data_IF_435428519887
#
_entry.id   IF_435428519887
#
_cell.length_a   1.000
_cell.length_b   1.000
_cell.length_c   1.000
_cell.angle_alpha   90.00
_cell.angle_beta   90.00
_cell.angle_gamma   90.00
#
_symmetry.space_group_name_H-M   'P 1'
#
loop_
_entity.id
_entity.type
_entity.pdbx_description
1 polymer ?
#
# COMPACT_ATOMS: atom_id res chain seq x y z
N UNK A 1 23.75 -26.84 7.63
CA UNK A 1 22.19 -26.52 6.69
C UNK A 1 22.31 -25.15 7.09
N UNK A 2 21.87 -25.06 8.19
CA UNK A 2 21.67 -23.87 9.10
C UNK A 2 22.48 -22.48 8.87
N UNK A 3 23.55 -22.50 9.19
CA UNK A 3 24.44 -21.33 9.10
C UNK A 3 24.51 -20.84 7.48
N UNK A 4 25.05 -21.97 6.45
CA UNK A 4 24.49 -21.73 5.19
C UNK A 4 23.27 -20.78 4.59
N UNK A 5 22.11 -21.24 5.58
CA UNK A 5 20.79 -20.28 5.21
C UNK A 5 20.72 -18.72 6.26
N UNK A 6 21.86 -19.29 7.28
CA UNK A 6 21.28 -17.41 7.46
C UNK A 6 22.82 -16.61 6.64
N UNK A 7 23.36 -16.93 6.18
CA UNK A 7 24.53 -16.63 4.95
C UNK A 7 23.99 -15.68 4.06
N UNK A 8 22.17 -16.14 3.55
CA UNK A 8 21.63 -15.38 2.24
C UNK A 8 20.39 -14.41 3.15
N UNK A 9 20.43 -14.50 4.47
CA UNK A 9 19.80 -13.53 5.21
C UNK A 9 20.50 -12.51 4.65
N UNK A 10 20.28 -10.93 4.78
CA UNK A 10 20.75 -9.61 4.50
C UNK A 10 19.94 -9.19 5.84
N UNK A 11 20.38 -9.37 7.12
CA UNK A 11 19.86 -8.85 8.29
C UNK A 11 20.37 -7.22 8.50
N UNK A 12 21.02 -6.74 7.53
CA UNK A 12 21.20 -5.28 7.73
C UNK A 12 20.55 -4.88 6.97
N UNK A 13 19.90 -5.14 5.32
CA UNK A 13 18.71 -5.30 4.67
C UNK A 13 17.43 -4.77 5.79
N UNK A 14 17.14 -6.17 6.34
CA UNK A 14 16.06 -6.34 6.95
C UNK A 14 16.04 -5.56 7.87
N UNK A 15 16.54 -4.71 8.85
CA UNK A 15 17.06 -4.04 10.15
C UNK A 15 16.74 -2.50 9.76
N UNK A 16 17.45 -2.27 8.35
CA UNK A 16 17.27 -0.88 7.97
C UNK A 16 15.43 -0.54 7.27
N UNK A 17 15.03 -1.87 6.61
CA UNK A 17 13.98 -2.06 6.13
C UNK A 17 12.81 -1.77 7.42
N UNK A 18 12.43 -2.21 8.76
CA UNK A 18 12.18 -2.53 9.40
C UNK A 18 12.20 -1.22 10.52
N UNK A 19 13.09 -0.49 10.64
CA UNK A 19 13.36 0.72 11.09
C UNK A 19 12.45 1.72 10.26
N UNK A 20 13.09 1.68 9.03
CA UNK A 20 12.17 2.78 7.94
C UNK A 20 10.42 2.58 8.05
N UNK A 21 10.29 1.55 8.06
CA UNK A 21 8.98 0.83 8.18
C UNK A 21 7.77 1.88 9.06
N UNK A 22 8.86 1.26 10.44
CA UNK A 22 8.04 1.72 11.63
C UNK A 22 8.20 2.84 11.94
N UNK A 23 9.48 3.41 10.91
CA UNK A 23 9.61 5.62 11.37
C UNK A 23 8.47 6.01 10.49
N UNK A 24 7.90 5.44 9.22
CA UNK A 24 6.70 5.81 8.24
C UNK A 24 5.81 5.63 9.16
N UNK A 25 5.48 4.10 9.45
CA UNK A 25 3.94 4.10 10.03
C UNK A 25 3.56 4.64 11.33
N UNK A 26 4.62 4.79 12.26
CA UNK A 26 4.33 4.98 13.79
C UNK A 26 3.99 6.79 13.27
N UNK A 27 4.80 7.26 12.67
CA UNK A 27 5.13 8.85 12.23
C UNK A 27 3.30 9.11 11.68
N UNK A 28 2.96 8.21 10.71
CA UNK A 28 1.88 8.50 9.99
C UNK A 28 0.61 8.36 11.34
N UNK A 29 0.64 7.40 12.02
CA UNK A 29 -0.41 7.13 13.27
C UNK A 29 -0.40 7.90 14.08
N UNK A 30 0.84 8.63 14.64
CA UNK A 30 0.76 9.28 15.11
C UNK A 30 -0.10 10.88 14.87
N UNK A 31 0.20 11.25 13.21
CA UNK A 31 -0.50 12.65 13.05
C UNK A 31 -1.71 12.66 12.84
N UNK A 32 -2.25 11.30 12.67
CA UNK A 32 -3.56 11.17 12.82
C UNK A 32 -4.38 11.31 14.09
N UNK A 33 -3.77 10.55 14.97
CA UNK A 33 -3.71 10.81 16.11
C UNK A 33 -4.06 12.06 16.80
N UNK A 34 -3.24 12.59 16.60
CA UNK A 34 -3.08 14.37 16.98
C UNK A 34 -3.63 15.08 15.97
N UNK A 35 -4.15 15.03 15.19
CA UNK A 35 -5.37 15.72 14.15
C UNK A 35 -6.58 15.28 14.44
N UNK A 36 -6.54 14.40 15.13
CA UNK A 36 -8.24 13.88 15.56
C UNK A 36 -8.82 14.80 16.92
N UNK A 37 -9.72 15.52 16.74
CA UNK A 37 -10.61 15.99 17.87
C UNK A 37 -11.11 15.40 18.88
N UNK A 38 -11.15 13.72 19.05
CA UNK A 38 -11.22 13.41 19.80
C UNK A 38 -10.26 12.71 20.77
N UNK A 39 -9.44 12.94 20.41
CA UNK A 39 -7.52 12.34 21.53
C UNK A 39 -6.96 13.72 21.89
N UNK A 40 -5.49 13.50 21.50
CA UNK A 40 -4.34 14.42 22.09
C UNK A 40 -4.65 15.64 20.69
N UNK A 41 -5.53 16.25 20.76
CA UNK A 41 -5.33 17.55 19.61
C UNK A 41 -4.29 18.21 19.31
N UNK A 42 -3.84 19.01 18.59
CA UNK A 42 -2.74 19.76 18.33
C UNK A 42 -3.01 20.74 17.05
N UNK A 43 -3.95 21.87 17.25
CA UNK A 43 -3.99 22.93 16.17
C UNK A 43 -3.22 22.71 14.99
N UNK A 44 -2.02 23.36 15.26
CA UNK A 44 -0.75 23.05 14.58
C UNK A 44 -1.04 22.19 13.83
N UNK A 45 -1.08 20.59 14.30
CA UNK A 45 -0.76 19.50 13.49
C UNK A 45 -1.80 19.49 12.62
N UNK A 46 -3.02 19.79 13.55
CA UNK A 46 -4.23 19.71 12.21
C UNK A 46 -4.41 20.71 10.91
N UNK A 47 -3.59 21.65 11.11
CA UNK A 47 -3.65 22.79 10.29
C UNK A 47 -2.47 22.96 9.26
N UNK A 48 -1.43 21.87 9.17
CA UNK A 48 -0.60 22.13 8.26
C UNK A 48 -0.12 20.87 8.19
N UNK A 49 -0.07 19.93 8.77
CA UNK A 49 0.64 18.76 8.55
C UNK A 49 -0.74 17.50 8.92
N UNK A 50 -1.48 17.90 8.71
CA UNK A 50 -3.29 17.21 8.15
C UNK A 50 -3.04 16.23 6.95
N UNK A 51 -1.93 15.75 6.63
CA UNK A 51 -1.95 15.09 5.11
C UNK A 51 -2.92 14.10 4.49
N UNK A 52 -2.77 12.94 6.08
CA UNK A 52 -3.87 12.04 5.87
C UNK A 52 -5.20 12.74 5.13
N UNK A 53 -5.60 13.34 6.15
CA UNK A 53 -6.98 14.00 5.46
C UNK A 53 -7.47 14.20 4.27
N UNK A 54 -6.10 15.10 3.67
CA UNK A 54 -5.92 15.46 2.02
C UNK A 54 -5.89 13.98 1.59
N UNK A 55 -5.06 13.30 1.64
CA UNK A 55 -5.06 11.57 1.39
C UNK A 55 -6.46 10.56 0.98
N UNK A 56 -7.21 10.94 2.10
CA UNK A 56 -8.70 10.66 2.36
C UNK A 56 -9.55 11.33 1.33
N UNK A 57 -9.32 12.50 1.41
CA UNK A 57 -10.26 13.50 0.10
C UNK A 57 -9.97 13.20 -1.24
N UNK A 58 -8.78 13.08 -1.32
CA UNK A 58 -8.05 12.47 -2.98
C UNK A 58 -8.97 11.35 -3.45
N UNK A 59 -8.36 10.18 -2.30
CA UNK A 59 -8.80 8.81 -2.66
C UNK A 59 -10.72 8.69 -3.21
N UNK A 60 -11.27 9.77 -2.10
CA UNK A 60 -12.67 9.90 -2.10
C UNK A 60 -13.28 10.34 -3.66
N UNK A 61 -12.29 11.31 -4.08
CA UNK A 61 -12.89 11.98 -4.62
C UNK A 61 -12.95 11.13 -6.20
N UNK A 62 -11.39 10.75 -6.45
CA UNK A 62 -11.05 9.86 -7.80
C UNK A 62 -11.62 8.64 -7.37
N UNK A 63 -11.90 8.25 -6.11
CA UNK A 63 -13.15 6.85 -6.10
C UNK A 63 -14.24 7.40 -6.90
N UNK A 64 -14.78 8.27 -6.71
CA UNK A 64 -15.68 8.91 -7.22
C UNK A 64 -16.25 8.92 -8.63
N UNK A 65 -15.24 9.59 -9.62
CA UNK A 65 -14.68 9.60 -10.79
C UNK A 65 -14.97 8.30 -11.53
N UNK A 66 -14.01 7.13 -10.29
CA UNK A 66 -14.21 6.16 -11.19
C UNK A 66 -15.80 4.82 -11.12
N UNK A 67 -16.36 5.42 -10.02
CA UNK A 67 -17.66 5.53 -9.65
C UNK A 67 -18.65 5.41 -11.10
N UNK A 68 -18.41 7.27 -10.89
CA UNK A 68 -19.73 7.91 -12.48
C UNK A 68 -19.18 7.13 -13.48
N UNK A 69 -17.74 6.87 -13.87
CA UNK A 69 -17.15 6.33 -14.87
C UNK A 69 -17.88 5.36 -15.58
N UNK A 70 -17.92 4.25 -14.30
CA UNK A 70 -18.52 2.96 -14.17
C UNK A 70 -20.37 3.14 -14.00
N UNK A 71 -20.98 4.54 -14.38
CA UNK A 71 -22.52 4.32 -14.26
C UNK A 71 -23.21 4.21 -12.96
N UNK A 72 -22.22 4.32 -11.72
CA UNK A 72 -22.91 4.70 -10.26
C UNK A 72 -22.47 6.09 -10.21
N UNK A 73 -23.72 6.68 -9.92
CA UNK A 73 -23.78 7.75 -9.27
C UNK A 73 -23.72 8.00 -8.37
N UNK A 74 -23.02 9.19 -7.18
CA UNK A 74 -22.80 9.00 -5.68
C UNK A 74 -22.44 10.11 -5.26
N UNK A 75 -22.50 10.39 -3.95
CA UNK A 75 -22.28 11.86 -3.25
C UNK A 75 -21.74 11.52 -1.96
N UNK A 76 -20.80 12.63 -2.02
CA UNK A 76 -19.59 12.59 -0.89
C UNK A 76 -20.02 13.33 0.29
N UNK A 77 -20.37 12.87 1.33
CA UNK A 77 -20.36 13.97 2.45
C UNK A 77 -19.64 13.48 3.98
N UNK A 78 -18.35 14.79 3.69
CA UNK A 78 -17.39 14.56 4.82
C UNK A 78 -16.70 13.26 4.61
N UNK A 79 -16.63 12.13 5.17
CA UNK A 79 -16.12 11.10 5.13
C UNK A 79 -16.38 9.43 4.23
N UNK A 80 -17.86 9.97 3.85
CA UNK A 80 -18.94 9.08 3.59
C UNK A 80 -18.82 9.03 1.77
N UNK A 81 -18.69 7.83 0.93
CA UNK A 81 -19.53 8.28 -0.01
C UNK A 81 -21.23 7.66 -0.12
N UNK A 82 -21.88 7.80 -0.60
CA UNK A 82 -23.24 7.48 -0.63
C UNK A 82 -23.96 7.52 -1.51
N UNK A 83 -24.48 6.33 -2.15
CA UNK A 83 -25.17 5.58 -3.46
C UNK A 83 -26.08 6.78 -4.05
N UNK A 84 -26.80 6.92 -4.63
CA UNK A 84 -27.86 8.00 -5.61
C UNK A 84 -28.75 7.32 -5.11
N UNK A 85 -29.29 6.16 -4.43
CA UNK A 85 -30.43 5.45 -3.80
C UNK A 85 -30.48 5.83 -2.61
N UNK A 86 -29.14 6.53 -1.82
CA UNK A 86 -29.26 6.68 -0.84
C UNK A 86 -28.89 5.53 0.65
N UNK A 87 -29.40 4.45 -0.07
CA UNK A 87 -29.23 3.43 0.95
C UNK A 87 -27.93 2.51 1.06
N UNK A 88 -26.92 2.93 0.20
CA UNK A 88 -25.53 2.54 0.79
C UNK A 88 -24.43 3.40 0.80
N UNK A 89 -24.22 3.51 2.48
CA UNK A 89 -23.06 4.20 2.53
C UNK A 89 -22.20 3.64 2.98
N UNK A 90 -20.88 4.32 2.35
CA UNK A 90 -19.52 3.72 2.52
C UNK A 90 -19.07 4.85 3.46
N UNK A 91 -18.60 4.33 4.67
CA UNK A 91 -17.45 5.42 5.72
C UNK A 91 -16.43 4.67 5.21
N UNK A 92 -15.10 5.90 4.70
CA UNK A 92 -14.18 5.53 4.37
C UNK A 92 -13.04 5.58 5.91
N UNK A 93 -12.64 4.03 6.46
CA UNK A 93 -12.27 3.64 7.83
C UNK A 93 -10.64 4.14 7.53
N UNK A 94 -9.99 4.08 8.35
CA UNK A 94 -8.62 4.50 8.22
C UNK A 94 -7.78 3.04 7.27
N UNK A 95 -7.95 1.95 7.38
CA UNK A 95 -6.97 0.88 7.16
C UNK A 95 -7.27 1.54 5.06
N UNK A 96 -8.44 2.13 4.74
CA UNK A 96 -8.93 2.27 3.63
C UNK A 96 -8.20 3.45 2.74
N UNK A 97 -7.14 3.95 3.51
CA UNK A 97 -6.41 5.05 2.98
C UNK A 97 -5.05 4.46 2.24
N UNK A 98 -4.75 3.48 2.76
CA UNK A 98 -3.80 2.08 1.96
C UNK A 98 -2.42 2.86 2.88
N UNK A 99 -2.40 3.38 3.77
CA UNK A 99 -0.94 4.07 4.28
C UNK A 99 0.03 3.32 4.83
N UNK A 100 -0.72 2.12 5.50
CA UNK A 100 0.17 1.07 5.59
C UNK A 100 1.30 0.55 4.54
N UNK A 101 0.56 0.22 3.72
CA UNK A 101 1.24 -0.46 2.36
C UNK A 101 1.86 0.54 1.51
N UNK A 102 1.41 1.82 1.45
CA UNK A 102 2.61 2.86 1.30
C UNK A 102 3.88 3.49 2.07
N UNK A 103 3.67 3.01 3.36
CA UNK A 103 4.68 3.36 4.23
C UNK A 103 5.49 2.12 4.21
N UNK A 104 5.17 1.05 4.16
CA UNK A 104 5.90 -0.54 3.51
C UNK A 104 6.85 0.03 1.90
N UNK A 105 6.11 0.68 1.03
CA UNK A 105 6.82 -0.03 0.02
C UNK A 105 7.58 1.21 -0.13
N UNK A 106 7.39 2.35 0.88
CA UNK A 106 8.18 2.98 0.75
C UNK A 106 10.19 3.07 1.62
N UNK A 107 9.42 2.43 2.69
CA UNK A 107 10.85 1.69 3.26
C UNK A 107 11.28 0.56 2.54
N UNK A 108 10.86 -0.18 1.81
CA UNK A 108 11.75 -1.62 0.98
C UNK A 108 12.47 -0.90 -0.14
N UNK A 109 11.66 0.38 -1.18
CA UNK A 109 12.42 0.86 -1.88
C UNK A 109 14.01 1.60 -1.26
N UNK A 110 13.56 3.03 -0.55
CA UNK A 110 14.74 3.66 0.65
C UNK A 110 15.66 2.24 1.39
N UNK A 111 15.39 1.13 1.96
CA UNK A 111 16.27 0.36 2.35
C UNK A 111 17.36 -0.66 1.35
N UNK A 112 16.47 -0.49 -0.12
CA UNK A 112 17.34 -1.14 -1.13
C UNK A 112 18.95 -0.37 -1.40
N UNK A 113 19.95 -0.69 -2.29
CA UNK A 113 21.04 0.05 -2.47
C UNK A 113 20.94 0.44 -3.93
N UNK A 114 20.62 1.60 -3.93
CA UNK A 114 20.16 2.51 -5.29
C UNK A 114 20.28 3.61 -4.79
N UNK A 115 20.70 4.15 -6.44
CA UNK A 115 20.82 5.86 -6.47
C UNK A 115 19.35 6.55 -5.44
N UNK A 116 19.85 8.02 -5.04
CA UNK A 116 18.50 8.30 -4.77
C UNK A 116 17.50 9.18 -5.30
N UNK A 117 18.01 8.89 -6.65
CA UNK A 117 17.03 9.13 -7.91
C UNK A 117 15.93 7.89 -8.32
N UNK A 118 16.82 6.93 -8.32
CA UNK A 118 16.40 5.84 -8.44
C UNK A 118 15.51 5.38 -7.59
N UNK A 119 15.36 6.03 -6.14
CA UNK A 119 14.64 5.75 -4.76
C UNK A 119 13.46 6.52 -4.79
N UNK A 120 14.01 7.82 -4.82
CA UNK A 120 12.81 8.73 -5.59
C UNK A 120 11.71 8.23 -6.86
N UNK A 121 12.18 7.96 -8.01
CA UNK A 121 11.51 7.45 -8.76
C UNK A 121 10.68 6.48 -8.30
N UNK A 122 10.99 5.46 -7.90
CA UNK A 122 10.64 4.16 -7.52
C UNK A 122 9.63 4.43 -6.36
N UNK A 123 9.82 4.81 -5.54
CA UNK A 123 9.16 5.57 -4.11
C UNK A 123 7.89 6.10 -4.98
N UNK A 124 7.51 7.13 -5.83
CA UNK A 124 6.76 8.04 -6.22
C UNK A 124 6.09 6.90 -6.63
N UNK A 125 6.12 6.12 -8.21
CA UNK A 125 5.99 5.32 -8.70
C UNK A 125 5.04 4.23 -7.99
N UNK A 126 5.28 3.78 -7.35
CA UNK A 126 4.70 2.79 -6.31
C UNK A 126 4.06 3.28 -5.66
N UNK A 127 4.11 4.62 -4.87
CA UNK A 127 3.09 5.31 -4.07
C UNK A 127 1.53 6.00 -5.05
N UNK A 128 1.96 6.58 -5.94
CA UNK A 128 0.84 6.22 -7.14
C UNK A 128 0.03 5.19 -7.34
N UNK A 129 0.85 4.04 -8.00
CA UNK A 129 0.35 2.71 -8.17
C UNK A 129 -0.64 2.25 -7.21
N UNK A 130 -0.02 2.25 -5.74
CA UNK A 130 -1.02 2.08 -4.16
C UNK A 130 -2.44 3.04 -4.41
N UNK A 131 -2.32 4.39 -4.75
CA UNK A 131 -3.11 5.01 -4.17
C UNK A 131 -3.79 4.60 -5.18
N UNK A 132 -3.57 4.79 -6.26
CA UNK A 132 -4.63 4.38 -7.82
C UNK A 132 -5.69 2.94 -6.91
N UNK A 133 -4.52 1.77 -6.93
CA UNK A 133 -5.64 1.31 -6.34
C UNK A 133 -6.35 0.99 -5.03
N UNK A 134 -5.96 1.72 -4.76
CA UNK A 134 -6.79 2.08 -3.40
C UNK A 134 -8.15 2.79 -3.42
N UNK A 135 -8.01 4.03 -4.35
CA UNK A 135 -9.22 4.28 -5.03
C UNK A 135 -10.27 3.57 -5.90
N UNK A 136 -9.47 2.60 -6.87
CA UNK A 136 -10.64 1.45 -7.67
C UNK A 136 -11.22 0.68 -6.15
N UNK A 137 -10.00 0.33 -5.27
CA UNK A 137 -10.93 -0.48 -3.77
C UNK A 137 -11.87 -0.20 -3.61
N UNK A 138 -12.20 1.12 -3.07
CA UNK A 138 -13.34 2.38 -2.75
C UNK A 138 -14.46 1.95 -3.63
N UNK A 139 -14.03 2.46 -4.78
CA UNK A 139 -15.53 2.04 -6.18
C UNK A 139 -15.92 0.78 -6.43
N UNK A 140 -14.92 -0.60 -6.59
CA UNK A 140 -15.42 -1.42 -6.17
C UNK A 140 -16.41 -2.15 -5.15
N UNK A 141 -15.68 -1.29 -3.93
CA UNK A 141 -16.44 -1.81 -2.72
C UNK A 141 -17.74 -1.29 -2.68
N UNK A 142 -17.73 -0.04 -3.02
CA UNK A 142 -19.56 0.95 -3.09
C UNK A 142 -20.33 -0.05 -4.08
N UNK A 143 -19.78 -0.68 -5.28
CA UNK A 143 -20.49 -0.97 -6.10
C UNK A 143 -20.74 -2.28 -5.59
N UNK A 144 -19.94 -2.82 -5.02
CA UNK A 144 -20.75 -4.67 -4.52
C UNK A 144 -21.58 -3.98 -3.54
N UNK A 145 -21.78 -3.06 -2.41
CA UNK A 145 -22.73 -2.91 -2.05
C UNK A 145 -23.91 -2.47 -2.72
N UNK A 146 -23.74 -1.54 -3.86
CA UNK A 146 -25.59 -1.36 -3.91
C UNK A 146 -25.73 -2.42 -5.29
N UNK A 147 -25.16 -3.37 -5.59
CA UNK A 147 -25.19 -4.55 -6.53
C UNK A 147 -25.63 -5.98 -5.58
N UNK A 148 -25.12 -5.50 -4.62
CA UNK A 148 -24.71 -7.16 -3.45
C UNK A 148 -24.76 -8.17 -4.21
N UNK A 149 -23.46 -7.90 -4.48
CA UNK A 149 -22.38 -9.15 -5.03
C UNK A 149 -22.61 -10.47 -4.44
N UNK A 150 -23.05 -11.03 -4.47
CA UNK A 150 -22.92 -12.85 -3.97
C UNK A 150 -21.95 -13.34 -4.10
N UNK A 151 -20.60 -12.96 -4.85
CA UNK A 151 -19.22 -13.33 -5.03
C UNK A 151 -18.42 -13.66 -3.21
N UNK A 152 -19.02 -12.85 -2.81
CA UNK A 152 -18.40 -12.60 -1.32
C UNK A 152 -18.58 -13.53 -0.46
N UNK A 153 -19.95 -13.98 -0.59
CA UNK A 153 -20.87 -15.26 0.20
C UNK A 153 -20.23 -16.29 -0.59
N UNK A 154 -20.45 -16.59 -2.15
CA UNK A 154 -20.08 -17.79 -2.41
C UNK A 154 -18.25 -18.22 -2.09
N UNK A 155 -17.73 -16.98 -2.28
CA UNK A 155 -16.47 -17.30 -1.46
C UNK A 155 -16.21 -17.39 -0.12
N UNK A 156 -17.07 -16.92 0.82
CA UNK A 156 -16.86 -16.96 2.20
C UNK A 156 -16.16 -15.92 2.55
N UNK A 157 -16.23 -14.92 2.33
CA UNK A 157 -15.28 -13.97 2.30
C UNK A 157 -15.31 -12.71 2.30
N UNK A 158 -15.90 -12.04 3.13
CA UNK A 158 -16.33 -10.43 2.90
C UNK A 158 -15.88 -9.85 1.56
N UNK A 159 -16.63 -8.96 1.21
CA UNK A 159 -15.72 -8.29 -0.24
C UNK A 159 -15.00 -7.25 -0.12
N UNK A 160 -14.71 -6.49 1.29
CA UNK A 160 -13.48 -6.61 1.74
C UNK A 160 -11.90 -6.86 1.28
N UNK A 161 -12.09 -8.33 2.24
CA UNK A 161 -10.69 -9.29 2.29
C UNK A 161 -10.58 -9.86 0.81
N UNK A 162 -11.70 -10.00 -0.09
CA UNK A 162 -10.87 -10.41 -1.35
C UNK A 162 -10.16 -9.05 -2.21
N UNK A 163 -10.99 -7.89 -2.09
CA UNK A 163 -10.28 -6.62 -2.45
C UNK A 163 -8.68 -6.17 -1.30
N UNK A 164 -8.35 -6.97 -0.38
CA UNK A 164 -7.55 -6.81 0.11
C UNK A 164 -6.33 -7.65 -0.56
N UNK A 165 -6.97 -9.18 -0.48
CA UNK A 165 -6.00 -9.71 -1.36
C UNK A 165 -5.31 -9.44 -2.57
N UNK A 166 -6.77 -8.87 -3.51
CA UNK A 166 -6.33 -8.31 -5.14
C UNK A 166 -5.02 -7.37 -4.83
N UNK A 167 -5.23 -6.20 -3.70
CA UNK A 167 -4.44 -5.07 -3.67
C UNK A 167 -3.46 -5.98 -3.25
N UNK A 168 -2.70 -7.05 -2.44
CA UNK A 168 -1.68 -7.47 -2.12
C UNK A 168 -0.80 -8.63 -3.17
N UNK A 169 -1.60 -8.42 -4.20
CA UNK A 169 -1.40 -9.58 -5.51
C UNK A 169 -0.82 -8.27 -6.42
N UNK A 170 -1.23 -6.93 -6.43
CA UNK A 170 -0.73 -6.18 -7.27
C UNK A 170 0.52 -5.99 -6.18
N UNK A 171 0.72 -5.25 -5.12
CA UNK A 171 1.73 -5.54 -4.60
C UNK A 171 3.06 -6.12 -5.12
N UNK A 172 2.52 -7.35 -4.95
CA UNK A 172 3.31 -8.64 -5.30
C UNK A 172 3.87 -8.57 -6.74
N UNK A 173 3.10 -8.10 -7.63
CA UNK A 173 3.97 -7.80 -8.94
C UNK A 173 4.38 -6.65 -9.14
N UNK A 174 3.88 -5.24 -8.17
CA UNK A 174 4.98 -4.27 -7.68
C UNK A 174 5.98 -4.40 -7.72
N UNK A 175 6.58 -5.39 -6.81
CA UNK A 175 7.88 -5.78 -6.01
C UNK A 175 8.55 -6.62 -7.16
N UNK A 176 7.83 -7.56 -8.15
CA UNK A 176 8.53 -8.15 -9.07
C UNK A 176 8.81 -7.63 -10.60
N UNK A 177 7.85 -6.78 -10.36
CA UNK A 177 8.82 -5.65 -11.64
C UNK A 177 9.69 -4.67 -11.28
N UNK A 178 9.64 -4.46 -9.83
CA UNK A 178 10.99 -3.52 -9.17
C UNK A 178 12.40 -4.38 -8.97
N UNK A 179 11.92 -5.70 -8.68
CA UNK A 179 12.88 -6.47 -9.22
C UNK A 179 13.40 -7.03 -10.70
N UNK A 180 12.89 -7.07 -11.41
CA UNK A 180 12.92 -7.48 -13.09
C UNK A 180 13.63 -6.54 -13.27
N UNK A 181 13.03 -5.12 -13.09
CA UNK A 181 13.80 -3.79 -13.68
C UNK A 181 15.60 -3.31 -12.95
N UNK A 182 15.13 -3.80 -11.53
CA UNK A 182 16.49 -3.78 -11.17
C UNK A 182 17.58 -4.71 -10.48
N UNK A 183 17.13 -5.76 -11.29
CA UNK A 183 18.46 -6.83 -11.22
C UNK A 183 19.61 -6.07 -11.06
N UNK A 184 20.25 -6.18 -10.02
CA UNK A 184 21.72 -6.31 -10.11
C UNK A 184 22.60 -7.32 -10.76
N UNK A 185 23.59 -6.37 -11.79
CA UNK A 185 24.21 -6.76 -12.33
C UNK A 185 25.21 -7.45 -11.30
N UNK A 186 25.30 -9.12 -11.38
CA UNK A 186 26.68 -10.03 -10.88
C UNK A 186 25.87 -9.71 -9.33
N UNK A 187 25.55 -10.56 -8.48
CA UNK A 187 26.68 -11.86 -7.88
C UNK A 187 27.38 -12.55 -8.92
N UNK A 188 28.49 -12.15 -8.95
CA UNK A 188 29.61 -13.80 -9.35
C UNK A 188 29.54 -14.55 -8.61
N UNK A 189 28.97 -15.79 -8.50
CA UNK A 189 28.83 -16.70 -7.95
C UNK A 189 30.39 -17.02 -8.58
N UNK A 190 31.28 -17.35 -7.20
CA UNK A 190 32.58 -18.49 -7.80
C UNK A 190 32.62 -19.46 -8.51
N UNK A 191 33.23 -19.59 -9.79
CA UNK A 191 33.09 -20.74 -10.35
C UNK A 191 33.44 -21.76 -9.40
N UNK A 192 32.96 -22.55 -9.14
CA UNK A 192 32.87 -23.85 -8.26
C UNK A 192 34.61 -24.32 -9.26
N UNK A 193 35.48 -24.76 -9.25
CA UNK A 193 36.60 -25.46 -9.76
C UNK A 193 35.90 -26.78 -9.69
N UNK A 194 36.50 -27.69 -10.42
CA UNK A 194 35.69 -29.29 -10.11
C UNK A 194 36.72 -29.79 -9.76
N UNK A 195 37.12 -30.48 -7.69
CA UNK A 195 38.05 -30.39 -7.87
C UNK A 195 38.48 -31.79 -8.40
N UNK A 196 39.43 -31.74 -9.03
CA UNK A 196 41.05 -32.58 -9.47
C UNK A 196 40.91 -33.89 -8.17
N UNK A 197 40.29 -34.63 -8.72
CA UNK A 197 40.56 -36.18 -7.69
C UNK A 197 41.66 -37.04 -8.29
N UNK A 198 42.49 -36.83 -7.29
CA UNK A 198 43.84 -37.70 -7.81
C UNK A 198 43.60 -39.12 -7.26
N UNK A 199 44.03 -39.83 -8.91
CA UNK A 199 43.80 -41.19 -8.89
C UNK A 199 45.06 -41.70 -8.06
#
# INVERSE_FOLDING_TARGET
MYKKALSYFDFGFYLRFAGLFFLFYLTYTFVISVSAPTGTYYPFVEKYFNFPAVIRYCVLHVGQVFLSLLGYPTTIHGSQIISADGFSILEMAFPCYGLGVKSFWVAFVCAHKQTWKQKFNWSVLGVFTIFLLNCMRVAVIMISMVDKWSIADYLGTNAHDLFNYLCYAALLCLILFFYSKNRQAKSSLPSVQPSSIPV
#
